data_IF_225287680468
#
_entry.id   IF_225287680468
#
_cell.length_a   1.000
_cell.length_b   1.000
_cell.length_c   1.000
_cell.angle_alpha   90.00
_cell.angle_beta   90.00
_cell.angle_gamma   90.00
#
_symmetry.space_group_name_H-M   'P 1'
#
loop_
_entity.id
_entity.type
_entity.pdbx_description
1 polymer ?
#
# COMPACT_ATOMS: atom_id res chain seq x y z
N UNK A 1 -15.23 -1.07 -0.61
CA UNK A 1 -14.63 -2.21 0.51
C UNK A 1 -15.13 -1.31 2.28
N UNK A 2 -15.77 -1.44 2.62
CA UNK A 2 -15.98 -0.43 3.66
C UNK A 2 -15.54 -1.02 5.45
N UNK A 3 -15.42 -2.52 5.07
CA UNK A 3 -15.22 -3.30 5.94
C UNK A 3 -13.78 -2.89 6.76
N UNK A 4 -13.37 -3.21 7.75
CA UNK A 4 -12.38 -3.25 8.62
C UNK A 4 -11.56 -4.57 7.53
N UNK A 5 -10.30 -4.46 7.67
CA UNK A 5 -9.36 -4.94 6.78
C UNK A 5 -8.68 -5.95 8.00
N UNK A 6 -8.83 -7.38 7.80
CA UNK A 6 -7.99 -8.53 7.89
C UNK A 6 -6.73 -9.10 7.09
N UNK A 7 -5.48 -9.00 8.22
CA UNK A 7 -4.34 -9.39 6.91
C UNK A 7 -4.38 -10.78 7.11
N UNK A 8 -5.64 -11.38 7.91
CA UNK A 8 -5.02 -12.93 7.93
C UNK A 8 -6.19 -13.52 6.28
N UNK A 9 -6.58 -12.86 5.77
CA UNK A 9 -6.83 -13.40 4.39
C UNK A 9 -5.83 -13.46 2.81
N UNK A 10 -4.39 -12.86 3.86
CA UNK A 10 -3.18 -12.49 3.43
C UNK A 10 -2.36 -13.29 3.15
N UNK A 11 -2.68 -14.26 4.38
CA UNK A 11 -1.53 -14.80 4.90
C UNK A 11 -0.48 -15.71 3.56
N UNK A 12 0.45 -16.53 4.76
CA UNK A 12 1.72 -16.81 3.46
C UNK A 12 2.21 -15.58 2.26
N UNK A 13 1.73 -14.37 1.77
CA UNK A 13 1.82 -13.85 0.95
C UNK A 13 2.75 -12.67 1.56
N UNK A 14 3.58 -11.94 -0.13
CA UNK A 14 4.37 -11.02 0.75
C UNK A 14 3.47 -9.46 0.24
N UNK A 15 3.63 -9.11 0.99
CA UNK A 15 2.34 -7.54 0.61
C UNK A 15 3.13 -6.37 0.62
N UNK A 16 2.66 -5.55 -0.25
CA UNK A 16 3.30 -4.09 -0.11
C UNK A 16 1.74 -3.30 0.21
N UNK A 17 2.16 -2.52 1.18
CA UNK A 17 1.14 -2.03 1.91
C UNK A 17 1.74 -0.60 1.55
N UNK A 18 0.26 0.37 1.16
CA UNK A 18 0.76 1.88 0.73
C UNK A 18 -0.93 2.87 0.94
N UNK A 19 -0.21 3.70 1.73
CA UNK A 19 -1.07 4.56 2.05
C UNK A 19 -1.53 5.26 0.55
N UNK A 20 -2.64 5.88 0.30
CA UNK A 20 -3.01 6.36 -1.12
C UNK A 20 -3.42 7.76 -1.06
N UNK A 21 -3.63 8.10 -2.20
CA UNK A 21 -4.72 9.41 -2.47
C UNK A 21 -4.82 9.73 -3.65
N UNK A 22 -5.69 10.44 -4.18
CA UNK A 22 -6.03 10.85 -5.77
C UNK A 22 -6.38 11.87 -6.10
N UNK A 23 -5.50 12.99 -5.17
CA UNK A 23 -5.13 14.52 -5.79
C UNK A 23 -3.97 14.86 -5.43
N UNK A 24 -2.75 13.37 -5.74
CA UNK A 24 -1.36 14.05 -4.98
C UNK A 24 -0.59 14.01 -6.50
N UNK A 25 0.93 15.12 -6.12
CA UNK A 25 1.62 14.68 -7.58
C UNK A 25 2.13 13.12 -7.93
N UNK A 26 2.42 12.69 -6.81
CA UNK A 26 2.52 10.98 -6.80
C UNK A 26 1.46 10.10 -6.96
N UNK A 27 0.28 10.31 -7.28
CA UNK A 27 -0.94 9.20 -7.71
C UNK A 27 -0.85 8.78 -8.77
N UNK A 28 0.07 9.13 -9.59
CA UNK A 28 0.15 8.41 -10.88
C UNK A 28 1.05 7.30 -10.67
N UNK A 29 1.92 6.77 -9.35
CA UNK A 29 2.34 5.83 -9.25
C UNK A 29 1.45 4.70 -8.72
N UNK A 30 0.06 4.85 -8.95
CA UNK A 30 -1.35 3.85 -9.36
C UNK A 30 -1.18 2.87 -9.99
N UNK A 31 -0.21 3.12 -11.48
CA UNK A 31 -0.39 2.60 -12.67
C UNK A 31 1.13 1.77 -12.16
N UNK A 32 2.16 2.22 -11.56
CA UNK A 32 3.23 1.33 -11.22
C UNK A 32 2.19 -0.01 -10.46
N UNK A 33 1.47 0.59 -9.57
CA UNK A 33 1.65 -0.65 -8.35
C UNK A 33 0.56 -1.39 -8.81
N UNK A 34 -0.04 -1.09 -10.14
CA UNK A 34 -0.95 -1.96 -10.67
C UNK A 34 -0.19 -3.03 -11.84
N UNK A 35 0.92 -2.16 -12.30
CA UNK A 35 1.74 -3.43 -12.84
C UNK A 35 2.44 -4.38 -11.96
N UNK A 36 2.68 -4.03 -11.04
CA UNK A 36 4.01 -4.70 -9.91
C UNK A 36 2.85 -5.68 -9.40
N UNK A 37 1.81 -5.12 -9.26
CA UNK A 37 0.70 -6.33 -8.42
C UNK A 37 0.64 -7.87 -10.09
N UNK A 38 -0.07 -7.13 -10.93
CA UNK A 38 -0.26 -7.73 -12.41
C UNK A 38 1.43 -9.10 -12.41
N UNK A 39 2.31 -8.28 -12.27
CA UNK A 39 3.63 -9.00 -12.73
C UNK A 39 4.05 -10.10 -11.52
N UNK A 40 3.35 -10.12 -10.11
CA UNK A 40 3.71 -10.80 -8.89
C UNK A 40 2.75 -11.84 -8.16
N UNK A 41 1.13 -11.57 -8.57
CA UNK A 41 0.27 -11.94 -8.30
C UNK A 41 0.24 -13.07 -7.89
N UNK A 42 0.72 -14.08 -8.83
CA UNK A 42 0.48 -15.56 -9.03
C UNK A 42 1.70 -15.83 -8.49
N UNK A 43 2.28 -15.26 -8.03
CA UNK A 43 3.57 -16.05 -7.44
C UNK A 43 3.48 -15.60 -5.47
N UNK A 44 2.53 -14.87 -5.48
CA UNK A 44 1.79 -14.67 -4.09
C UNK A 44 2.07 -13.91 -3.27
N UNK A 45 2.14 -12.65 -4.17
CA UNK A 45 2.33 -11.42 -3.48
C UNK A 45 0.95 -10.59 -3.72
N UNK A 46 0.76 -9.54 -2.87
CA UNK A 46 -0.31 -8.72 -3.56
C UNK A 46 0.19 -7.19 -2.80
N UNK A 47 -0.38 -6.14 -3.42
CA UNK A 47 -0.44 -4.72 -2.86
C UNK A 47 -1.77 -4.73 -2.20
N UNK A 48 -1.55 -3.55 -1.21
CA UNK A 48 -2.52 -3.71 -0.06
C UNK A 48 -2.96 -2.04 -0.41
N UNK A 49 -3.61 -1.32 -0.97
CA UNK A 49 -3.92 0.41 -0.88
C UNK A 49 -4.88 0.49 0.18
N UNK A 50 -4.29 1.72 0.80
CA UNK A 50 -5.23 2.11 2.22
C UNK A 50 -4.97 4.01 2.15
N UNK A 51 -6.26 3.95 1.10
CA UNK A 51 -6.77 5.66 1.22
C UNK A 51 -6.63 6.40 2.18
N UNK A 52 -5.75 7.70 2.42
CA UNK A 52 -5.87 8.54 3.38
C UNK A 52 -5.87 9.80 2.98
N UNK A 53 -6.26 10.76 4.00
CA UNK A 53 -6.76 12.26 4.16
C UNK A 53 -5.60 13.40 4.37
N UNK A 54 -4.68 12.47 5.24
CA UNK A 54 -3.71 12.59 6.37
C UNK A 54 -2.73 13.82 5.80
N UNK A 55 -2.28 13.88 4.41
CA UNK A 55 -1.65 14.59 3.90
C UNK A 55 -1.99 15.34 2.90
N UNK A 56 -1.85 16.65 3.48
CA UNK A 56 -2.20 17.55 2.37
C UNK A 56 -3.92 17.46 1.75
N UNK A 57 -4.39 16.75 2.64
CA UNK A 57 -6.08 16.81 2.38
C UNK A 57 -6.42 16.18 0.86
N UNK A 58 -5.32 15.59 0.43
CA UNK A 58 -5.41 14.86 -0.98
C UNK A 58 -6.18 13.77 -1.51
N UNK A 59 -7.27 13.14 -0.46
CA UNK A 59 -7.89 11.71 -0.41
C UNK A 59 -9.41 12.31 -0.23
N UNK A 60 -10.03 13.65 -0.32
CA UNK A 60 -11.28 14.01 0.03
C UNK A 60 -12.47 13.31 -0.68
N UNK A 61 -12.37 12.04 -1.21
CA UNK A 61 -13.13 12.13 -1.69
C UNK A 61 -14.03 10.73 -0.65
N UNK A 62 -15.39 10.18 -0.65
CA UNK A 62 -15.74 9.02 -0.25
C UNK A 62 -15.12 7.92 -0.86
N UNK A 63 -15.34 6.24 -0.26
CA UNK A 63 -14.70 5.69 -0.50
C UNK A 63 -15.12 4.75 -1.89
N UNK A 64 -16.79 5.09 -2.31
CA UNK A 64 -17.27 4.84 -3.52
C UNK A 64 -16.56 5.57 -4.55
N UNK A 65 -16.30 7.21 -4.11
CA UNK A 65 -15.14 8.02 -5.05
C UNK A 65 -14.24 7.95 -5.35
N UNK A 66 -13.68 7.41 -4.48
CA UNK A 66 -12.14 6.90 -4.95
C UNK A 66 -11.90 5.24 -5.18
N UNK A 67 -12.98 4.31 -4.97
CA UNK A 67 -12.73 3.28 -5.66
C UNK A 67 -13.28 3.22 -7.55
N UNK A 68 -13.84 4.23 -7.88
CA UNK A 68 -13.94 4.48 -8.89
C UNK A 68 -12.96 5.10 -9.86
N UNK A 69 -12.50 6.23 -8.73
CA UNK A 69 -11.16 6.87 -9.73
C UNK A 69 -10.42 5.69 -9.74
N UNK A 70 -9.84 5.32 -8.80
CA UNK A 70 -8.67 3.94 -9.03
C UNK A 70 -9.01 2.87 -10.23
N UNK A 71 -10.57 2.55 -10.75
CA UNK A 71 -10.69 1.77 -11.70
C UNK A 71 -10.59 2.52 -12.82
N UNK A 72 -11.50 3.58 -13.27
CA UNK A 72 -11.57 4.29 -14.20
C UNK A 72 -10.33 4.92 -15.23
N UNK A 73 -9.55 5.48 -13.96
CA UNK A 73 -8.37 6.30 -14.37
C UNK A 73 -7.05 5.62 -14.58
N UNK A 74 -6.63 4.13 -13.83
CA UNK A 74 -5.60 3.22 -13.84
C UNK A 74 -6.00 1.60 -13.58
N UNK A 75 -7.57 1.79 -14.17
CA UNK A 75 -7.62 0.12 -13.78
C UNK A 75 -6.88 -0.99 -13.04
N UNK A 76 -7.09 -0.21 -11.67
CA UNK A 76 -6.71 -1.04 -10.35
C UNK A 76 -7.12 -2.40 -9.93
N UNK A 77 -6.67 -3.48 -10.15
CA UNK A 77 -7.06 -4.39 -9.28
C UNK A 77 -6.85 -5.08 -8.49
N UNK A 78 -5.55 -4.54 -7.50
CA UNK A 78 -5.49 -4.83 -5.88
C UNK A 78 -5.89 -4.55 -5.53
N UNK A 79 -6.66 -4.93 -4.08
CA UNK A 79 -7.23 -4.54 -2.73
C UNK A 79 -7.43 -3.03 -2.65
N UNK A 80 -7.67 -2.26 -2.76
CA UNK A 80 -8.29 -0.93 -2.28
C UNK A 80 -9.47 -0.66 -1.15
N UNK A 81 -8.81 -0.09 0.27
CA UNK A 81 -9.46 -0.07 1.36
C UNK A 81 -10.37 0.94 1.10
N UNK A 82 -10.97 0.65 2.75
CA UNK A 82 -11.81 2.30 3.22
C UNK A 82 -11.28 3.28 3.68
N UNK A 83 -11.17 4.38 2.94
CA UNK A 83 -10.09 5.68 3.66
C UNK A 83 -9.90 5.13 5.23
N UNK A 84 -8.71 5.97 5.56
CA UNK A 84 -8.43 5.38 7.24
C UNK A 84 -7.36 6.34 7.05
N UNK A 85 -6.78 7.14 8.98
CA UNK A 85 -5.97 7.58 9.14
C UNK A 85 -5.03 6.67 9.34
N UNK A 86 -3.45 7.22 9.11
CA UNK A 86 -2.44 6.62 8.85
C UNK A 86 -1.22 6.71 9.64
N UNK A 87 -1.63 8.47 10.19
CA UNK A 87 -0.31 8.76 11.22
C UNK A 87 -1.75 9.59 12.41
N UNK A 88 -0.60 9.80 13.32
CA UNK A 88 -0.80 10.57 14.69
C UNK A 88 -1.86 9.34 15.71
N UNK A 89 -2.05 9.71 16.63
CA UNK A 89 -2.85 8.63 18.15
C UNK A 89 -3.57 7.99 17.44
N UNK A 90 -4.62 8.51 16.35
CA UNK A 90 -5.85 7.87 16.07
C UNK A 90 -5.78 7.36 14.61
N UNK A 91 -4.32 6.74 14.13
CA UNK A 91 -3.94 6.05 12.86
C UNK A 91 -4.47 4.42 13.25
N UNK A 92 -5.06 3.98 11.74
CA UNK A 92 -5.39 2.38 11.89
C UNK A 92 -4.18 1.71 12.59
N UNK A 93 -4.63 1.07 13.33
CA UNK A 93 -3.82 -0.33 14.20
C UNK A 93 -2.59 -1.13 13.34
N UNK A 94 -2.74 -1.04 11.87
CA UNK A 94 -1.78 -1.56 11.19
C UNK A 94 -0.92 -0.99 10.91
N UNK A 95 -1.18 0.96 10.37
CA UNK A 95 0.22 1.49 10.30
C UNK A 95 0.47 1.82 11.68
N UNK A 96 0.17 1.78 12.99
CA UNK A 96 0.57 2.31 14.05
C UNK A 96 1.48 1.20 14.27
N UNK A 97 1.49 -0.21 14.07
CA UNK A 97 2.35 -1.08 14.42
C UNK A 97 2.99 -1.33 12.63
N UNK A 98 3.58 -1.04 12.05
CA UNK A 98 4.27 -0.84 10.88
C UNK A 98 5.16 0.58 11.05
N UNK A 99 4.82 1.51 11.69
CA UNK A 99 5.25 2.71 12.07
C UNK A 99 6.43 2.34 13.33
N UNK A 100 5.87 2.14 14.28
CA UNK A 100 6.29 1.30 15.21
C UNK A 100 7.60 0.97 14.95
N UNK A 101 7.37 -0.25 14.42
CA UNK A 101 8.52 -1.49 13.97
C UNK A 101 9.52 -1.29 13.10
N UNK A 102 8.99 -0.64 12.23
CA UNK A 102 10.44 0.34 10.98
C UNK A 102 10.80 1.57 11.54
N UNK A 103 10.26 2.10 12.12
CA UNK A 103 10.66 3.28 12.92
C UNK A 103 10.44 4.38 11.84
N UNK A 104 9.60 4.35 10.63
CA UNK A 104 9.45 5.13 9.23
C UNK A 104 7.93 4.85 9.17
N UNK A 105 7.60 6.28 10.08
CA UNK A 105 6.55 6.82 9.78
C UNK A 105 6.04 6.95 8.52
N UNK A 106 4.45 6.63 7.83
CA UNK A 106 4.25 7.47 6.22
C UNK A 106 4.40 9.07 7.21
N UNK A 107 5.46 9.79 6.17
CA UNK A 107 5.55 11.45 5.89
C UNK A 107 4.80 11.57 4.47
N UNK A 108 4.19 11.09 4.17
CA UNK A 108 3.38 11.36 2.77
C UNK A 108 2.61 10.78 2.07
N UNK A 109 1.89 10.87 1.30
CA UNK A 109 1.51 9.99 0.20
C UNK A 109 1.80 9.10 -0.40
N UNK A 110 1.62 7.85 -0.72
CA UNK A 110 2.00 6.35 -1.38
C UNK A 110 3.52 6.50 -0.82
N UNK A 111 3.68 6.50 0.58
CA UNK A 111 4.26 5.68 1.31
C UNK A 111 4.19 4.14 1.05
N UNK A 112 5.12 3.26 1.57
CA UNK A 112 5.34 2.21 1.23
C UNK A 112 5.55 0.66 2.35
N UNK A 113 5.21 0.21 2.77
CA UNK A 113 5.92 -0.95 3.64
C UNK A 113 6.06 -2.32 2.91
N UNK A 114 6.83 -2.94 2.80
CA UNK A 114 7.09 -4.24 2.38
C UNK A 114 7.20 -5.56 3.67
N UNK A 115 6.21 -6.28 3.88
CA UNK A 115 5.67 -7.24 4.19
C UNK A 115 6.17 -8.58 4.27
N UNK A 116 7.10 -9.51 4.74
CA UNK A 116 6.72 -11.13 4.61
C UNK A 116 6.05 -11.97 4.70
N UNK A 117 6.67 -13.33 4.40
CA UNK A 117 5.00 -13.97 4.20
C UNK A 117 4.82 -14.03 5.80
N UNK A 118 5.35 -14.08 6.39
CA UNK A 118 4.59 -13.93 8.14
C UNK A 118 3.89 -12.76 8.44
N UNK A 119 4.06 -11.42 7.56
CA UNK A 119 3.55 -10.63 8.14
C UNK A 119 4.22 -9.57 8.83
N UNK A 120 5.07 -9.68 8.71
CA UNK A 120 6.49 -8.81 9.42
C UNK A 120 7.05 -7.73 8.39
N UNK A 121 7.24 -6.20 8.70
CA UNK A 121 7.76 -5.45 7.71
C UNK A 121 9.09 -5.43 7.63
N UNK A 122 9.87 -5.98 6.81
CA UNK A 122 11.44 -6.28 6.20
C UNK A 122 12.12 -4.85 5.19
N UNK A 123 10.93 -3.66 5.10
CA UNK A 123 11.49 -2.53 4.19
C UNK A 123 10.36 -1.38 4.42
N UNK A 124 10.60 -0.27 4.21
CA UNK A 124 10.00 1.40 4.20
C UNK A 124 10.33 1.51 3.31
N UNK A 125 9.68 2.47 2.28
CA UNK A 125 9.80 2.63 1.08
C UNK A 125 9.07 4.25 0.68
N UNK A 126 10.07 5.48 0.81
CA UNK A 126 9.92 6.85 0.78
C UNK A 126 8.61 7.10 -0.35
N UNK A 127 7.83 7.99 -0.34
CA UNK A 127 7.02 7.82 -1.39
C UNK A 127 7.54 8.38 -2.88
N UNK A 128 8.55 8.89 -2.86
CA UNK A 128 9.52 9.11 -4.23
C UNK A 128 9.99 8.10 -4.89
N UNK A 129 9.83 6.95 -4.13
CA UNK A 129 10.37 5.65 -4.36
C UNK A 129 9.54 5.21 -5.67
N UNK A 130 9.64 4.65 -6.62
CA UNK A 130 8.40 4.24 -7.76
C UNK A 130 7.99 3.07 -7.61
N UNK A 131 7.05 2.52 -7.71
CA UNK A 131 6.88 0.79 -7.26
C UNK A 131 7.58 0.19 -8.30
N UNK A 132 8.00 0.01 -9.47
CA UNK A 132 8.98 -0.73 -10.15
C UNK A 132 10.39 -0.61 -10.02
N UNK A 133 10.59 0.18 -9.00
CA UNK A 133 12.28 0.76 -9.05
C UNK A 133 12.82 -0.83 -8.17
N UNK A 134 13.92 -0.85 -8.74
CA UNK A 134 14.57 -1.85 -8.44
C UNK A 134 15.36 -2.19 -6.84
N UNK A 135 15.13 -1.47 -6.23
CA UNK A 135 14.98 -1.47 -4.69
C UNK A 135 13.25 -2.01 -3.72
N UNK A 136 12.73 -2.01 -4.70
CA UNK A 136 11.29 -2.81 -4.29
C UNK A 136 11.58 -4.42 -4.96
N UNK A 137 11.67 -4.43 -5.99
CA UNK A 137 11.28 -5.14 -6.96
C UNK A 137 12.64 -6.42 -6.56
N UNK A 138 13.56 -6.20 -6.53
CA UNK A 138 14.45 -7.32 -6.00
C UNK A 138 14.29 -7.34 -4.40
N UNK A 139 13.98 -6.87 -3.37
CA UNK A 139 13.50 -7.19 -2.44
C UNK A 139 12.04 -7.94 -2.11
N UNK A 140 11.21 -7.98 -3.44
CA UNK A 140 9.86 -8.82 -3.81
C UNK A 140 10.12 -9.94 -3.90
N UNK A 141 11.38 -10.89 -4.73
CA UNK A 141 11.70 -11.61 -5.30
C UNK A 141 12.18 -12.46 -4.72
N UNK A 142 13.22 -11.45 -4.00
CA UNK A 142 14.24 -11.93 -2.70
C UNK A 142 12.70 -12.99 -1.55
N UNK A 143 11.77 -12.54 -1.30
CA UNK A 143 11.10 -12.66 -0.23
C UNK A 143 10.01 -13.55 -0.80
N UNK A 144 10.11 -13.49 -2.37
CA UNK A 144 8.97 -14.78 -3.12
C UNK A 144 9.91 -16.36 -2.90
N UNK A 145 11.32 -15.94 -3.09
CA UNK A 145 12.05 -17.23 -2.85
C UNK A 145 12.39 -17.93 -1.90
N UNK A 146 12.26 -16.84 -0.65
CA UNK A 146 12.25 -17.76 0.96
C UNK A 146 11.20 -18.01 1.29
N UNK A 147 11.42 -19.03 2.75
CA UNK A 147 10.70 -19.60 3.21
C UNK A 147 9.74 -19.21 4.57
#
# INVERSE_FOLDING_TARGET
MDEPVSLCQFRGKVLLIVNTASECGYTPQYDGLEKLYRRYRDKGFAVLGFPANDFGGQEPGSNKEIAQFCRVNYGITFPVFAKTTVVGANANPLFRELSAKTKKPPQWNFHKYLLDKAAQPVAAFESAVEPEDRRITAEIEKLLLGR
#
